data_IF_793935025482
#
_entry.id   IF_793935025482
#
_cell.length_a   1.000
_cell.length_b   1.000
_cell.length_c   1.000
_cell.angle_alpha   90.00
_cell.angle_beta   90.00
_cell.angle_gamma   90.00
#
_symmetry.space_group_name_H-M   'P 1'
#
loop_
_entity.id
_entity.type
_entity.pdbx_description
1 polymer ?
#
# COMPACT_ATOMS: atom_id res chain seq x y z
N UNK A 1 32.46 -35.28 35.47
CA UNK A 1 31.39 -34.03 35.07
C UNK A 1 31.00 -34.52 33.56
N UNK A 2 29.94 -35.03 33.16
CA UNK A 2 29.42 -35.50 32.65
C UNK A 2 29.11 -34.33 31.75
N UNK A 3 28.39 -34.49 30.12
CA UNK A 3 28.10 -33.50 29.22
C UNK A 3 27.23 -33.56 28.94
N UNK A 4 26.64 -31.99 28.70
CA UNK A 4 25.36 -32.19 28.22
C UNK A 4 24.77 -32.75 27.08
N UNK A 5 25.46 -33.10 26.32
CA UNK A 5 25.16 -33.72 25.14
C UNK A 5 24.75 -34.89 25.69
N UNK A 6 25.70 -35.91 26.45
CA UNK A 6 24.62 -37.23 27.03
C UNK A 6 23.84 -37.24 27.66
N UNK A 7 23.33 -35.79 28.78
CA UNK A 7 22.24 -35.82 29.21
C UNK A 7 20.84 -35.46 28.16
N UNK A 8 21.47 -35.35 27.01
CA UNK A 8 20.38 -35.08 25.78
C UNK A 8 19.97 -35.97 25.04
N UNK A 9 21.27 -37.25 25.40
CA UNK A 9 21.28 -38.04 23.92
C UNK A 9 20.66 -39.56 25.35
N UNK A 10 20.68 -39.36 26.27
CA UNK A 10 20.11 -40.52 27.66
C UNK A 10 18.20 -40.24 27.81
N UNK A 11 17.74 -38.86 27.28
CA UNK A 11 16.50 -38.58 27.51
C UNK A 11 15.68 -38.93 25.76
N UNK A 12 16.61 -39.14 25.06
CA UNK A 12 15.92 -38.87 23.50
C UNK A 12 16.05 -40.54 23.72
N UNK A 13 17.25 -41.36 24.23
CA UNK A 13 16.65 -43.21 24.05
C UNK A 13 15.98 -43.35 25.27
N UNK A 14 15.45 -42.48 26.47
CA UNK A 14 14.46 -43.29 27.54
C UNK A 14 13.23 -42.85 25.90
N UNK A 15 12.73 -41.76 25.71
CA UNK A 15 11.74 -41.49 24.85
C UNK A 15 11.26 -42.33 23.89
N UNK A 16 12.51 -42.99 23.45
CA UNK A 16 12.21 -43.71 22.08
C UNK A 16 12.09 -45.23 22.45
N UNK A 17 12.15 -45.67 23.61
CA UNK A 17 11.89 -46.70 24.47
C UNK A 17 10.27 -46.69 25.18
N UNK A 18 9.83 -45.45 25.39
CA UNK A 18 8.41 -45.37 25.40
C UNK A 18 7.23 -45.66 23.99
N UNK A 19 7.97 -45.01 22.90
CA UNK A 19 7.24 -45.28 21.74
C UNK A 19 6.88 -46.87 21.38
N UNK A 20 7.51 -47.76 21.57
CA UNK A 20 7.70 -48.85 20.87
C UNK A 20 7.04 -49.99 22.26
N UNK A 21 6.33 -49.75 23.04
CA UNK A 21 5.80 -50.90 23.91
C UNK A 21 4.26 -50.89 24.37
N UNK A 22 3.69 -50.24 23.16
CA UNK A 22 2.29 -50.70 22.58
C UNK A 22 1.63 -50.64 21.30
N UNK A 23 2.13 -51.48 20.54
CA UNK A 23 1.44 -52.10 19.40
C UNK A 23 1.37 -53.81 20.11
N UNK A 24 0.87 -54.30 20.58
CA UNK A 24 0.57 -55.76 20.65
C UNK A 24 -0.46 -56.43 21.86
N UNK A 25 -1.58 -56.93 21.52
CA UNK A 25 -2.65 -57.33 22.41
C UNK A 25 -3.61 -56.91 22.94
N UNK A 26 -4.65 -57.29 22.41
CA UNK A 26 -5.57 -57.61 22.93
C UNK A 26 -6.96 -56.91 23.88
N UNK A 27 -7.79 -57.29 22.80
CA UNK A 27 -9.87 -57.28 23.21
C UNK A 27 -10.25 -57.16 24.66
N UNK A 28 -11.05 -56.49 24.76
CA UNK A 28 -12.76 -56.39 25.89
C UNK A 28 -12.42 -56.11 27.09
N UNK A 29 -12.71 -55.15 27.77
CA UNK A 29 -12.96 -54.73 29.13
C UNK A 29 -14.11 -53.51 28.78
N UNK A 30 -15.24 -53.73 29.37
CA UNK A 30 -15.94 -52.39 29.44
C UNK A 30 -15.61 -51.93 30.88
N UNK A 31 -15.11 -50.98 30.92
CA UNK A 31 -14.48 -50.22 32.10
C UNK A 31 -16.21 -49.07 32.26
N UNK A 32 -16.82 -49.37 32.99
CA UNK A 32 -17.75 -48.73 33.30
C UNK A 32 -17.28 -47.53 34.27
N UNK A 33 -17.18 -46.59 35.03
CA UNK A 33 -17.03 -45.69 35.51
C UNK A 33 -16.60 -44.09 35.06
N UNK A 34 -17.19 -44.15 34.10
CA UNK A 34 -17.38 -42.88 33.23
C UNK A 34 -18.76 -42.35 32.74
N UNK A 35 -19.73 -41.13 33.46
CA UNK A 35 -20.80 -40.87 32.56
C UNK A 35 -20.91 -40.95 31.37
N UNK A 36 -22.06 -41.85 30.66
CA UNK A 36 -22.20 -41.78 29.24
C UNK A 36 -21.84 -40.18 29.11
N UNK A 37 -21.62 -39.63 27.95
CA UNK A 37 -21.56 -38.28 27.13
C UNK A 37 -22.66 -38.03 27.11
N UNK A 38 -23.73 -37.26 27.25
CA UNK A 38 -25.31 -36.68 26.75
C UNK A 38 -25.00 -36.87 25.57
N UNK A 39 -26.00 -37.12 25.24
CA UNK A 39 -26.94 -37.36 23.53
C UNK A 39 -26.09 -36.32 22.55
N UNK A 40 -26.79 -35.17 23.01
CA UNK A 40 -26.28 -34.04 22.20
C UNK A 40 -24.46 -34.17 22.07
N UNK A 41 -23.56 -34.72 23.03
CA UNK A 41 -22.28 -34.66 22.55
C UNK A 41 -21.77 -36.18 21.70
N UNK A 42 -22.41 -36.55 21.24
CA UNK A 42 -22.56 -38.44 20.65
C UNK A 42 -22.10 -38.22 19.25
N UNK A 43 -22.42 -36.95 18.74
CA UNK A 43 -21.90 -36.31 17.22
C UNK A 43 -19.93 -36.71 16.91
N UNK A 44 -19.55 -35.98 18.26
CA UNK A 44 -17.64 -35.98 17.88
C UNK A 44 -17.20 -36.75 18.80
N UNK A 45 -17.77 -38.49 19.01
CA UNK A 45 -17.52 -39.45 19.81
C UNK A 45 -16.17 -40.35 18.52
N UNK A 46 -15.16 -39.43 18.90
CA UNK A 46 -13.39 -39.91 18.49
C UNK A 46 -12.83 -39.01 17.49
N UNK A 47 -13.72 -37.74 18.23
CA UNK A 47 -12.24 -36.51 16.96
C UNK A 47 -11.59 -36.24 18.84
N UNK A 48 -10.76 -35.77 17.91
CA UNK A 48 -9.71 -34.73 18.82
C UNK A 48 -10.34 -33.96 19.20
N UNK A 49 -9.50 -33.15 20.79
CA UNK A 49 -9.65 -31.84 21.22
C UNK A 49 -9.77 -30.81 20.05
N UNK A 50 -8.72 -30.55 19.57
CA UNK A 50 -8.30 -29.84 17.95
C UNK A 50 -9.52 -29.53 17.19
N UNK A 51 -9.81 -31.02 16.89
CA UNK A 51 -10.90 -30.81 15.40
C UNK A 51 -12.06 -30.54 16.20
N UNK A 52 -12.46 -30.50 17.36
CA UNK A 52 -13.58 -30.30 17.65
C UNK A 52 -13.44 -28.72 18.34
N UNK A 53 -12.38 -28.32 18.72
CA UNK A 53 -12.26 -26.57 18.59
C UNK A 53 -12.89 -26.20 17.78
N UNK A 54 -11.82 -26.72 16.49
CA UNK A 54 -11.74 -26.11 14.77
C UNK A 54 -13.21 -25.77 14.50
N UNK A 55 -13.96 -26.97 14.18
CA UNK A 55 -15.34 -27.26 14.39
C UNK A 55 -16.07 -26.68 15.27
N UNK A 56 -16.23 -26.49 16.40
CA UNK A 56 -16.58 -25.44 17.26
C UNK A 56 -16.96 -23.80 16.82
N UNK A 57 -15.44 -23.49 16.34
CA UNK A 57 -14.95 -22.15 15.79
C UNK A 57 -15.60 -21.64 14.73
N UNK A 58 -15.92 -22.95 13.74
CA UNK A 58 -16.47 -22.92 12.22
C UNK A 58 -17.95 -22.56 12.28
N UNK A 59 -18.57 -22.69 13.63
CA UNK A 59 -19.69 -22.44 14.17
C UNK A 59 -20.46 -20.63 14.27
N UNK A 60 -20.85 -20.08 13.57
CA UNK A 60 -21.11 -18.45 13.61
C UNK A 60 -20.97 -18.01 15.45
N UNK A 61 -21.99 -19.15 16.21
CA UNK A 61 -22.44 -18.68 17.37
C UNK A 61 -20.55 -18.74 18.23
N UNK A 62 -19.66 -19.44 17.61
CA UNK A 62 -18.29 -19.72 18.46
C UNK A 62 -16.91 -18.66 17.48
N UNK A 63 -17.64 -18.58 16.11
CA UNK A 63 -16.56 -17.99 15.58
C UNK A 63 -15.58 -16.74 15.99
N UNK A 64 -14.24 -16.69 15.61
CA UNK A 64 -13.59 -15.50 15.99
C UNK A 64 -13.45 -14.37 15.11
N UNK A 65 -13.59 -14.98 13.59
CA UNK A 65 -13.10 -14.30 12.24
C UNK A 65 -14.66 -14.24 11.69
N UNK A 66 -14.59 -13.48 10.99
CA UNK A 66 -15.91 -13.98 10.26
C UNK A 66 -15.79 -14.20 8.32
N UNK A 67 -15.85 -15.72 8.44
CA UNK A 67 -15.16 -16.99 7.18
C UNK A 67 -16.30 -16.77 6.60
N UNK A 68 -16.48 -16.63 5.17
CA UNK A 68 -17.44 -17.53 4.32
C UNK A 68 -17.54 -18.74 4.28
N UNK A 69 -18.45 -19.20 4.92
CA UNK A 69 -18.88 -20.60 5.36
C UNK A 69 -20.44 -20.80 5.15
N UNK A 70 -21.16 -21.93 4.82
CA UNK A 70 -22.17 -22.37 4.30
C UNK A 70 -23.35 -21.97 5.49
N UNK A 71 -22.85 -22.33 6.74
CA UNK A 71 -23.59 -21.97 7.85
C UNK A 71 -23.46 -20.20 8.31
N UNK A 72 -22.90 -19.07 7.87
CA UNK A 72 -23.17 -18.21 7.91
C UNK A 72 -23.69 -17.64 6.51
N UNK A 73 -23.69 -18.32 5.50
CA UNK A 73 -25.01 -18.00 4.35
C UNK A 73 -25.86 -18.23 4.60
N UNK A 74 -26.12 -19.98 5.86
CA UNK A 74 -27.74 -19.82 5.91
C UNK A 74 -28.31 -19.25 6.83
N UNK A 75 -27.46 -18.77 7.68
CA UNK A 75 -27.83 -17.66 8.81
C UNK A 75 -28.53 -16.38 8.16
N UNK A 76 -27.48 -15.50 7.20
CA UNK A 76 -27.91 -14.58 6.61
C UNK A 76 -29.23 -15.05 5.62
N UNK A 77 -29.28 -16.19 4.91
CA UNK A 77 -30.68 -16.40 4.40
C UNK A 77 -32.03 -16.36 5.20
N UNK A 78 -31.78 -16.69 6.18
CA UNK A 78 -32.45 -16.54 7.61
C UNK A 78 -32.58 -14.93 7.96
N UNK A 79 -31.73 -14.05 8.22
CA UNK A 79 -32.00 -13.09 8.66
C UNK A 79 -32.23 -11.90 7.13
N UNK A 80 -32.50 -12.58 6.00
CA UNK A 80 -33.16 -12.14 5.03
C UNK A 80 -34.37 -12.91 4.57
N UNK A 81 -35.06 -14.05 5.16
CA UNK A 81 -36.03 -14.60 4.97
C UNK A 81 -37.15 -13.78 4.89
N UNK A 82 -38.33 -13.47 3.68
CA UNK A 82 -39.31 -13.03 3.09
C UNK A 82 -39.06 -12.33 2.10
N UNK A 83 -40.12 -11.38 2.30
CA UNK A 83 -40.28 -10.19 0.57
C UNK A 83 -38.86 -9.03 1.62
N UNK A 84 -39.01 -8.17 0.18
CA UNK A 84 -38.05 -7.29 0.46
C UNK A 84 -38.36 -5.95 1.07
N UNK A 85 -39.65 -6.04 1.25
CA UNK A 85 -40.43 -5.01 2.22
C UNK A 85 -40.65 -5.57 3.76
N UNK A 86 -40.56 -6.56 4.09
CA UNK A 86 -40.54 -7.59 5.39
C UNK A 86 -38.86 -7.42 6.09
N UNK A 87 -38.54 -7.80 5.24
CA UNK A 87 -36.66 -7.73 5.63
C UNK A 87 -36.88 -6.07 5.83
N UNK A 88 -36.95 -5.34 4.90
CA UNK A 88 -36.58 -4.04 5.27
C UNK A 88 -37.33 -3.52 6.93
N UNK A 89 -38.28 -3.96 6.97
CA UNK A 89 -39.39 -3.44 8.03
C UNK A 89 -38.91 -3.72 9.42
N UNK A 90 -38.05 -5.50 9.21
CA UNK A 90 -37.37 -6.14 10.48
C UNK A 90 -35.95 -5.02 10.51
N UNK A 91 -35.13 -4.30 9.23
CA UNK A 91 -34.31 -3.46 9.71
C UNK A 91 -34.35 -2.49 10.56
N UNK A 92 -35.80 -1.84 9.93
CA UNK A 92 -36.14 -0.22 10.39
C UNK A 92 -36.26 -0.77 11.91
N UNK A 93 -37.01 -1.85 12.10
CA UNK A 93 -37.14 -1.94 13.82
C UNK A 93 -36.36 -2.28 14.64
N UNK A 94 -35.38 -2.77 13.94
CA UNK A 94 -34.31 -2.97 14.67
C UNK A 94 -33.26 -1.83 14.80
N UNK A 95 -33.50 -1.06 14.09
CA UNK A 95 -32.76 0.37 14.10
C UNK A 95 -33.42 1.18 14.86
N UNK A 96 -34.63 1.18 14.63
CA UNK A 96 -35.47 1.70 16.17
C UNK A 96 -34.85 1.51 17.09
N UNK A 97 -35.09 0.46 17.52
CA UNK A 97 -34.77 0.03 18.87
C UNK A 97 -32.90 0.43 18.91
N UNK A 98 -32.24 0.08 18.11
CA UNK A 98 -30.81 0.45 18.28
C UNK A 98 -30.66 2.58 18.45
N UNK A 99 -31.44 2.81 17.99
CA UNK A 99 -31.57 4.17 18.02
C UNK A 99 -32.45 4.63 19.53
N UNK A 100 -33.26 3.86 19.99
CA UNK A 100 -34.09 4.70 21.27
C UNK A 100 -32.61 4.39 22.48
N UNK A 101 -31.94 3.34 22.14
CA UNK A 101 -30.62 3.33 23.24
C UNK A 101 -29.46 4.35 22.90
N UNK A 102 -29.12 4.39 22.12
CA UNK A 102 -28.66 6.00 21.54
C UNK A 102 -27.29 5.24 20.68
N UNK A 103 -27.76 4.51 20.30
CA UNK A 103 -26.59 3.28 19.46
C UNK A 103 -26.23 3.91 18.16
N UNK A 104 -25.92 4.94 18.01
CA UNK A 104 -26.60 5.63 16.11
C UNK A 104 -25.72 5.06 15.43
N UNK A 105 -24.49 4.46 16.10
CA UNK A 105 -23.70 3.61 14.82
C UNK A 105 -24.49 2.75 13.90
N UNK A 106 -24.89 1.68 14.73
CA UNK A 106 -25.54 0.55 14.52
C UNK A 106 -27.14 0.61 14.01
N UNK A 107 -26.99 1.70 14.53
CA UNK A 107 -28.62 2.17 14.13
C UNK A 107 -28.68 2.64 12.52
N UNK A 108 -27.72 3.21 12.10
CA UNK A 108 -27.33 3.67 10.94
C UNK A 108 -26.53 2.76 10.18
N UNK A 109 -26.42 1.64 10.26
CA UNK A 109 -26.24 0.93 9.64
C UNK A 109 -27.25 0.25 9.02
N UNK A 110 -28.23 -0.54 10.22
CA UNK A 110 -29.68 -1.14 9.99
C UNK A 110 -30.46 -0.66 8.77
N UNK A 111 -30.55 1.16 9.07
CA UNK A 111 -31.62 1.76 8.36
C UNK A 111 -30.75 1.52 6.77
N UNK A 112 -29.70 2.00 6.65
CA UNK A 112 -28.72 1.80 5.63
C UNK A 112 -29.38 0.39 4.76
N UNK A 113 -29.17 -0.83 5.19
CA UNK A 113 -28.85 -2.09 5.30
C UNK A 113 -30.44 -1.91 4.73
N UNK A 114 -31.44 -1.71 5.34
CA UNK A 114 -33.11 -1.61 4.83
C UNK A 114 -33.22 -0.61 3.57
N UNK A 115 -32.70 0.55 3.69
CA UNK A 115 -32.62 1.06 2.44
C UNK A 115 -32.08 0.67 1.03
N UNK A 116 -30.91 -0.27 1.06
CA UNK A 116 -30.18 -0.75 0.23
C UNK A 116 -30.97 -2.13 -0.27
N UNK A 117 -31.77 -2.71 0.70
CA UNK A 117 -32.79 -4.08 -0.12
C UNK A 117 -33.69 -3.61 -0.63
N UNK A 118 -34.64 -2.07 -0.49
CA UNK A 118 -35.76 -1.52 -1.23
C UNK A 118 -35.04 -0.67 -2.61
N UNK A 119 -33.92 -0.53 -2.53
CA UNK A 119 -33.08 0.23 -3.86
C UNK A 119 -32.55 -0.75 -4.58
N UNK A 120 -32.56 -1.97 -4.10
CA UNK A 120 -32.09 -3.04 -5.23
C UNK A 120 -33.79 -3.76 -5.54
N UNK A 121 -34.50 -4.27 -4.95
CA UNK A 121 -35.81 -4.43 -5.16
C UNK A 121 -36.60 -3.30 -6.21
N UNK A 122 -36.30 -2.01 -6.39
CA UNK A 122 -36.90 -1.22 -6.94
C UNK A 122 -36.32 -0.99 -8.51
N UNK A 123 -34.93 -1.18 -8.25
CA UNK A 123 -33.97 -1.36 -9.75
C UNK A 123 -34.44 -2.91 -10.40
N UNK A 124 -34.67 -3.52 -9.72
CA UNK A 124 -35.14 -4.83 -10.18
C UNK A 124 -36.58 -4.71 -10.80
N UNK A 125 -37.48 -3.80 -10.62
CA UNK A 125 -38.58 -3.69 -11.45
C UNK A 125 -38.74 -3.13 -12.27
N UNK A 126 -37.71 -1.73 -12.06
CA UNK A 126 -37.15 -0.72 -12.81
C UNK A 126 -36.37 -0.86 -14.25
N UNK A 127 -35.91 -2.71 -14.00
CA UNK A 127 -34.93 -2.69 -14.82
C UNK A 127 -35.61 -3.90 -16.12
N UNK A 128 -37.34 -4.13 -16.05
CA UNK A 128 -37.64 -4.81 -16.66
C UNK A 128 -38.42 -4.68 -17.70
N UNK A 129 -38.46 -3.18 -18.07
CA UNK A 129 -38.64 -2.08 -19.72
C UNK A 129 -37.37 -2.27 -20.41
N UNK A 130 -37.45 -3.36 -21.23
CA UNK A 130 -36.69 -3.18 -22.45
C UNK A 130 -37.14 -1.80 -23.70
N UNK A 131 -36.39 -1.10 -23.84
CA UNK A 131 -37.21 0.58 -24.79
C UNK A 131 -37.06 -0.52 -26.25
N UNK A 132 -38.64 -1.06 -26.50
CA UNK A 132 -38.88 -1.03 -27.92
C UNK A 132 -40.22 -1.00 -28.01
N UNK A 133 -40.63 0.08 -28.79
CA UNK A 133 -41.68 -0.26 -29.73
C UNK A 133 -43.24 0.00 -28.81
N UNK A 134 -43.96 1.08 -29.41
CA UNK A 134 -45.04 1.60 -29.81
C UNK A 134 -46.22 0.63 -29.91
N UNK A 135 -47.08 0.24 -29.16
CA UNK A 135 -48.88 -0.30 -29.15
C UNK A 135 -50.08 -0.11 -28.16
N UNK A 136 -51.06 0.81 -28.65
CA UNK A 136 -52.15 1.10 -28.20
C UNK A 136 -52.74 0.15 -26.95
N UNK A 137 -53.67 0.69 -26.27
CA UNK A 137 -54.74 0.35 -25.40
C UNK A 137 -54.98 -1.07 -24.53
N UNK A 138 -55.95 -0.48 -23.15
CA UNK A 138 -56.88 -1.52 -22.45
C UNK A 138 -55.90 -1.55 -20.94
N UNK A 139 -56.07 -1.19 -19.80
CA UNK A 139 -57.64 -0.97 -18.89
C UNK A 139 -57.53 -1.81 -18.37
N UNK A 140 -56.95 -1.32 -16.98
CA UNK A 140 -57.01 -2.10 -16.05
C UNK A 140 -56.34 -1.94 -14.61
N UNK A 141 -56.39 -1.32 -13.39
CA UNK A 141 -55.90 -1.46 -12.21
C UNK A 141 -54.66 0.08 -11.90
N UNK A 142 -55.23 1.32 -12.12
CA UNK A 142 -54.63 2.30 -11.90
C UNK A 142 -54.67 2.91 -10.12
N UNK A 143 -54.88 1.58 -9.28
CA UNK A 143 -55.26 1.42 -8.10
C UNK A 143 -53.99 1.23 -7.34
N UNK A 144 -52.83 1.04 -7.35
CA UNK A 144 -51.87 0.63 -6.44
C UNK A 144 -50.62 1.20 -6.94
N UNK A 145 -50.36 2.33 -7.52
CA UNK A 145 -49.61 2.92 -8.27
C UNK A 145 -48.80 4.47 -7.55
N UNK A 146 -50.11 4.46 -6.86
CA UNK A 146 -50.32 6.06 -6.05
C UNK A 146 -49.91 5.55 -4.72
N UNK A 147 -49.90 4.42 -3.86
CA UNK A 147 -49.49 4.30 -2.86
C UNK A 147 -47.71 3.90 -2.49
N UNK A 148 -47.18 3.64 -3.38
CA UNK A 148 -45.75 3.70 -3.26
C UNK A 148 -45.01 5.08 -3.30
N UNK A 149 -45.43 6.17 -3.55
CA UNK A 149 -45.05 7.47 -3.51
C UNK A 149 -45.45 7.81 -1.93
N UNK A 150 -45.39 7.16 -0.52
CA UNK A 150 -46.19 7.56 0.67
C UNK A 150 -46.20 8.74 0.92
N UNK A 151 -47.42 9.31 1.12
CA UNK A 151 -47.71 10.93 1.19
C UNK A 151 -46.02 11.67 1.75
N UNK A 152 -45.71 12.22 1.18
CA UNK A 152 -44.69 13.29 1.63
C UNK A 152 -44.95 14.49 1.16
N UNK A 153 -45.20 14.96 2.46
CA UNK A 153 -45.87 16.26 2.90
C UNK A 153 -44.86 17.59 2.39
N UNK A 154 -45.15 18.21 0.85
CA UNK A 154 -43.97 19.22 0.35
C UNK A 154 -43.78 20.08 1.53
N UNK A 155 -44.23 20.76 1.98
CA UNK A 155 -44.13 21.49 3.48
C UNK A 155 -43.49 20.88 4.33
N UNK A 156 -42.86 19.30 4.52
CA UNK A 156 -42.44 19.54 5.97
C UNK A 156 -40.92 19.82 6.41
N UNK A 157 -40.97 21.01 7.30
CA UNK A 157 -39.91 21.88 7.29
C UNK A 157 -38.71 21.07 7.46
N UNK A 158 -38.96 20.30 8.05
CA UNK A 158 -37.53 19.49 8.97
C UNK A 158 -36.80 18.86 7.66
N UNK A 159 -37.78 18.31 6.57
CA UNK A 159 -37.14 17.55 5.33
C UNK A 159 -36.66 18.44 4.47
N UNK A 160 -36.78 19.77 4.53
CA UNK A 160 -36.54 20.78 3.56
C UNK A 160 -35.30 21.45 4.40
N UNK A 161 -34.78 21.58 5.42
CA UNK A 161 -33.68 21.58 6.22
C UNK A 161 -32.67 20.75 6.11
N UNK A 162 -33.44 19.30 6.09
CA UNK A 162 -32.16 18.40 5.62
C UNK A 162 -31.85 18.38 4.44
N UNK A 163 -32.50 18.72 3.71
CA UNK A 163 -32.22 19.07 1.81
C UNK A 163 -31.34 19.55 1.61
N UNK A 164 -31.57 21.00 2.21
CA UNK A 164 -30.50 22.09 2.30
C UNK A 164 -29.25 22.16 2.88
N UNK A 165 -28.91 21.32 3.94
CA UNK A 165 -28.04 20.79 4.43
C UNK A 165 -27.34 19.65 3.88
N UNK A 166 -27.90 19.13 3.02
CA UNK A 166 -27.40 18.07 1.98
C UNK A 166 -26.68 18.82 1.12
N UNK A 167 -27.27 19.62 0.26
CA UNK A 167 -26.86 20.51 -0.91
C UNK A 167 -26.16 21.28 -0.41
N UNK A 168 -25.66 22.26 0.87
CA UNK A 168 -24.55 22.46 0.98
C UNK A 168 -23.34 21.64 1.65
N UNK A 169 -23.57 20.73 1.95
CA UNK A 169 -22.60 19.97 2.14
C UNK A 169 -22.17 19.27 0.74
N UNK A 170 -22.96 18.55 -0.05
CA UNK A 170 -22.47 18.25 -0.93
C UNK A 170 -21.51 19.71 -2.22
N UNK A 171 -21.87 20.81 -1.89
CA UNK A 171 -21.02 21.54 -2.64
C UNK A 171 -19.60 21.91 -1.98
N UNK A 172 -19.75 21.66 -0.91
CA UNK A 172 -17.94 21.44 0.12
C UNK A 172 -17.51 20.32 -0.67
N UNK A 173 -18.10 19.13 -0.51
CA UNK A 173 -17.42 18.11 -0.57
C UNK A 173 -16.89 18.09 -2.15
N UNK A 174 -17.50 18.18 -2.96
CA UNK A 174 -17.21 18.50 -4.82
C UNK A 174 -16.37 19.42 -4.28
N UNK A 175 -16.65 21.19 -4.08
CA UNK A 175 -15.32 22.10 -4.65
C UNK A 175 -13.76 21.16 -3.93
N UNK A 176 -14.39 20.34 -2.75
CA UNK A 176 -12.90 19.90 -2.05
C UNK A 176 -12.16 19.13 -3.17
N UNK A 177 -13.11 17.89 -3.59
CA UNK A 177 -13.03 16.83 -4.09
C UNK A 177 -12.72 17.18 -5.70
N UNK A 178 -12.77 18.47 -6.25
CA UNK A 178 -12.43 19.18 -8.21
C UNK A 178 -10.68 19.74 -7.22
N UNK A 179 -10.65 20.39 -6.37
CA UNK A 179 -9.72 21.09 -6.22
C UNK A 179 -8.38 20.16 -5.70
N UNK A 180 -8.65 19.13 -5.02
CA UNK A 180 -7.69 17.80 -4.70
C UNK A 180 -7.64 16.91 -6.35
N UNK A 181 -8.51 16.81 -6.71
CA UNK A 181 -8.41 16.15 -8.51
C UNK A 181 -7.68 16.82 -9.27
N UNK A 182 -7.73 18.03 -9.01
CA UNK A 182 -6.50 19.32 -10.25
C UNK A 182 -5.55 19.35 -9.69
N UNK A 183 -4.99 19.53 -8.09
CA UNK A 183 -3.51 19.63 -7.89
C UNK A 183 -3.15 17.79 -8.21
N UNK A 184 -3.74 16.71 -8.06
CA UNK A 184 -3.19 15.67 -8.87
C UNK A 184 -2.74 15.35 -10.19
N UNK A 185 -3.71 15.98 -11.06
CA UNK A 185 -3.88 16.29 -12.17
C UNK A 185 -2.76 17.11 -12.70
N UNK A 186 -2.09 18.23 -12.32
CA UNK A 186 -1.00 18.78 -12.00
C UNK A 186 0.17 17.95 -11.99
N UNK A 187 0.24 17.67 -10.46
CA UNK A 187 1.24 16.78 -10.29
C UNK A 187 1.61 15.26 -11.69
N UNK A 188 0.56 14.61 -12.03
CA UNK A 188 0.85 13.95 -12.57
C UNK A 188 1.37 14.23 -13.91
N UNK A 189 0.88 15.21 -14.49
CA UNK A 189 1.37 16.06 -15.42
C UNK A 189 2.69 16.29 -15.46
N UNK A 190 3.43 16.74 -14.53
CA UNK A 190 4.61 17.14 -14.16
C UNK A 190 5.34 15.98 -14.38
N UNK A 191 5.19 15.15 -13.53
CA UNK A 191 6.11 13.43 -13.39
C UNK A 191 5.68 12.74 -14.55
N UNK A 192 4.85 13.23 -15.53
CA UNK A 192 4.81 12.32 -16.96
C UNK A 192 6.20 13.39 -18.06
N UNK A 193 5.93 15.16 -17.73
CA UNK A 193 7.13 15.39 -18.48
C UNK A 193 8.88 15.58 -17.83
N UNK A 194 8.69 15.53 -16.55
CA UNK A 194 9.97 15.23 -16.09
C UNK A 194 10.56 13.76 -16.64
N UNK A 195 9.63 12.74 -16.56
CA UNK A 195 10.04 11.74 -17.28
C UNK A 195 10.12 11.41 -18.53
N UNK A 196 10.11 12.33 -19.46
CA UNK A 196 9.95 12.39 -21.14
C UNK A 196 11.17 13.36 -20.85
N UNK A 197 11.05 14.35 -20.32
CA UNK A 197 12.62 15.16 -20.29
C UNK A 197 14.09 14.11 -20.13
N UNK A 198 13.71 13.47 -19.00
CA UNK A 198 15.53 12.78 -18.64
C UNK A 198 15.35 11.53 -20.02
N UNK A 199 13.67 11.02 -20.41
CA UNK A 199 14.18 10.12 -21.89
C UNK A 199 14.74 11.16 -22.59
N UNK A 200 14.39 12.13 -23.16
CA UNK A 200 14.73 13.13 -24.36
C UNK A 200 15.98 13.18 -24.47
N UNK A 201 17.01 13.15 -23.73
CA UNK A 201 17.80 13.12 -23.00
C UNK A 201 19.05 12.50 -23.33
N UNK A 202 18.35 10.70 -23.22
CA UNK A 202 19.46 9.51 -22.96
C UNK A 202 20.12 9.46 -21.39
N UNK A 203 19.22 9.53 -20.44
CA UNK A 203 19.83 9.59 -19.06
C UNK A 203 19.28 8.30 -18.42
N UNK A 204 20.34 7.30 -18.88
CA UNK A 204 20.01 5.97 -17.36
C UNK A 204 19.72 6.02 -16.20
N UNK A 205 18.44 5.77 -15.81
CA UNK A 205 17.93 6.16 -14.15
C UNK A 205 17.57 4.64 -13.49
N UNK A 206 18.59 4.59 -12.47
CA UNK A 206 17.85 3.53 -11.84
C UNK A 206 17.51 3.30 -10.21
N UNK A 207 16.39 2.67 -9.43
CA UNK A 207 15.91 2.82 -8.18
C UNK A 207 16.36 1.75 -7.52
N UNK A 208 16.97 1.58 -6.62
CA UNK A 208 17.03 0.61 -5.16
C UNK A 208 16.06 0.58 -4.48
N UNK A 209 15.83 -0.60 -4.36
CA UNK A 209 14.65 -1.51 -3.31
C UNK A 209 14.55 -0.13 -1.57
N UNK A 210 15.76 0.46 -1.21
CA UNK A 210 16.01 1.28 -0.10
C UNK A 210 16.49 2.86 -0.52
N UNK A 211 15.84 3.81 -1.56
CA UNK A 211 15.94 4.62 -1.49
C UNK A 211 16.72 5.44 -0.54
N UNK A 212 17.44 6.46 -0.40
CA UNK A 212 17.86 7.48 0.70
C UNK A 212 16.61 8.27 0.68
N UNK A 213 16.35 8.59 2.00
CA UNK A 213 15.21 9.60 2.30
C UNK A 213 15.92 11.32 2.09
N UNK A 214 15.61 11.41 0.73
CA UNK A 214 16.00 13.26 0.49
C UNK A 214 15.03 14.25 0.73
N UNK A 215 14.12 14.02 1.11
CA UNK A 215 13.21 14.71 1.68
C UNK A 215 12.61 15.52 0.23
N UNK A 216 12.85 16.82 -0.32
CA UNK A 216 12.39 17.07 -0.98
C UNK A 216 13.47 17.66 -2.49
N UNK A 217 14.61 17.02 -2.19
CA UNK A 217 15.69 16.95 -3.22
C UNK A 217 15.52 16.20 -3.95
N UNK A 218 14.52 16.05 -5.12
CA UNK A 218 14.49 15.61 -6.12
C UNK A 218 14.62 16.11 -7.52
N UNK A 219 15.20 14.81 -8.77
CA UNK A 219 14.74 15.93 -10.10
C UNK A 219 13.60 16.98 -10.65
N UNK A 220 14.35 17.71 -10.75
CA UNK A 220 13.16 18.85 -11.08
C UNK A 220 13.49 19.25 -12.71
N UNK A 221 12.49 19.91 -13.41
CA UNK A 221 12.54 20.98 -14.51
C UNK A 221 12.49 22.23 -13.99
N UNK A 222 13.74 22.97 -14.00
CA UNK A 222 14.03 24.55 -13.87
C UNK A 222 14.48 25.28 -14.79
N UNK A 223 13.92 26.57 -14.99
CA UNK A 223 13.31 27.18 -14.42
C UNK A 223 11.96 26.74 -14.00
N UNK A 224 11.28 26.04 -14.96
CA UNK A 224 9.68 26.48 -15.39
C UNK A 224 9.36 24.15 -14.82
N UNK A 225 8.60 24.13 -13.95
CA UNK A 225 8.14 22.36 -13.84
C UNK A 225 7.42 21.97 -15.18
N UNK A 226 6.40 23.00 -15.96
CA UNK A 226 5.87 22.53 -16.45
C UNK A 226 6.21 22.44 -18.11
N UNK A 227 7.37 23.38 -18.52
CA UNK A 227 8.14 23.70 -19.83
C UNK A 227 9.59 22.49 -19.74
N UNK A 228 8.46 21.66 -21.21
CA UNK A 228 9.60 20.04 -21.58
C UNK A 228 11.00 20.88 -21.80
N UNK A 229 11.04 22.43 -22.14
CA UNK A 229 12.28 22.89 -22.61
C UNK A 229 13.31 23.49 -21.65
N UNK A 230 12.76 23.64 -20.21
CA UNK A 230 13.46 23.93 -19.27
C UNK A 230 14.90 22.91 -18.60
N UNK A 231 15.67 23.04 -18.50
CA UNK A 231 16.87 22.34 -17.69
C UNK A 231 16.80 21.17 -16.67
N UNK A 232 16.57 20.30 -16.82
CA UNK A 232 16.97 19.40 -15.63
C UNK A 232 18.12 19.82 -14.75
N UNK A 233 17.20 19.76 -13.13
CA UNK A 233 18.26 19.80 -12.35
C UNK A 233 18.19 18.81 -11.39
N UNK A 234 19.57 18.34 -11.24
CA UNK A 234 20.29 16.92 -10.37
C UNK A 234 20.25 17.39 -8.70
N UNK A 235 19.68 16.64 -7.97
CA UNK A 235 19.96 16.59 -6.62
C UNK A 235 21.81 15.59 -6.81
N UNK A 236 22.68 16.21 -6.13
CA UNK A 236 24.41 15.94 -6.31
C UNK A 236 24.86 15.52 -5.05
N UNK A 237 25.46 14.45 -4.54
CA UNK A 237 26.03 13.71 -3.58
C UNK A 237 27.72 14.01 -3.98
N UNK A 238 28.63 15.05 -3.25
CA UNK A 238 30.22 15.13 -3.42
C UNK A 238 30.48 13.84 -2.06
N UNK A 239 31.19 12.69 -2.54
CA UNK A 239 31.56 11.95 -1.79
C UNK A 239 33.49 12.52 -2.18
N UNK A 240 33.87 12.47 -0.30
CA UNK A 240 35.37 12.36 -0.19
C UNK A 240 35.78 11.25 0.53
N UNK A 241 36.03 10.13 -0.35
CA UNK A 241 36.07 8.82 -0.03
C UNK A 241 37.41 8.55 1.08
N UNK A 242 38.16 9.33 0.54
CA UNK A 242 39.59 9.37 1.59
C UNK A 242 39.21 9.84 2.77
N UNK A 243 38.23 11.19 2.91
CA UNK A 243 38.30 11.74 4.69
C UNK A 243 37.01 11.56 5.59
N UNK A 244 36.02 10.17 4.41
CA UNK A 244 34.44 9.69 4.93
C UNK A 244 33.85 10.97 4.99
N UNK A 245 34.27 12.09 4.27
CA UNK A 245 33.31 13.10 4.32
C UNK A 245 32.02 13.33 3.30
N UNK A 246 30.93 13.62 3.14
CA UNK A 246 30.03 14.23 1.96
C UNK A 246 29.56 15.51 2.10
N UNK A 247 29.48 16.34 0.86
CA UNK A 247 28.59 17.26 0.61
C UNK A 247 27.26 16.90 -0.07
N UNK A 248 26.51 17.80 0.11
CA UNK A 248 24.59 17.69 -0.67
C UNK A 248 24.72 18.72 -1.25
N UNK A 249 24.38 19.09 -2.84
CA UNK A 249 23.51 19.56 -3.63
C UNK A 249 22.63 19.59 -4.34
N UNK A 250 21.45 20.53 -3.89
CA UNK A 250 19.84 20.39 -3.95
C UNK A 250 20.14 20.28 -5.28
N UNK A 251 20.57 21.14 -6.02
CA UNK A 251 20.07 21.18 -7.40
C UNK A 251 21.44 21.45 -8.28
N UNK A 252 21.81 20.50 -9.13
CA UNK A 252 22.90 21.01 -10.05
C UNK A 252 22.20 20.67 -11.39
N UNK A 253 22.18 21.94 -12.33
CA UNK A 253 21.50 22.27 -13.70
C UNK A 253 22.69 21.31 -14.19
N UNK A 254 21.81 21.06 -15.31
CA UNK A 254 22.55 20.22 -16.70
C UNK A 254 23.73 21.54 -17.63
N UNK A 255 23.26 22.07 -17.37
CA UNK A 255 24.08 23.57 -18.45
C UNK A 255 25.66 23.78 -17.19
N UNK A 256 25.18 23.95 -16.20
CA UNK A 256 26.83 24.16 -15.22
C UNK A 256 27.41 22.88 -15.23
N UNK A 257 29.06 23.56 -14.90
CA UNK A 257 30.01 22.89 -15.04
C UNK A 257 30.12 22.44 -13.21
N UNK A 258 30.96 21.02 -13.19
CA UNK A 258 31.15 20.96 -11.48
C UNK A 258 32.26 22.18 -11.00
N UNK A 259 33.12 22.99 -11.82
CA UNK A 259 33.99 24.24 -11.30
C UNK A 259 33.09 24.83 -10.94
N UNK A 260 31.87 25.39 -11.38
CA UNK A 260 31.20 25.94 -10.76
C UNK A 260 30.40 26.03 -9.05
N UNK A 261 30.63 24.64 -9.08
CA UNK A 261 30.15 24.04 -7.65
C UNK A 261 31.15 24.24 -6.73
N UNK A 262 32.08 23.29 -7.45
CA UNK A 262 33.48 23.30 -6.90
C UNK A 262 34.08 24.40 -6.17
N UNK A 263 33.97 25.85 -6.68
CA UNK A 263 34.09 27.17 -6.58
C UNK A 263 33.34 27.77 -5.61
N UNK A 264 32.13 27.43 -5.26
CA UNK A 264 31.86 27.80 -3.99
C UNK A 264 31.32 27.30 -2.97
N UNK A 265 31.63 25.73 -3.19
CA UNK A 265 32.49 24.34 -2.09
C UNK A 265 33.24 24.85 -1.18
N UNK A 266 34.17 25.09 -1.61
CA UNK A 266 36.07 25.15 -1.61
C UNK A 266 36.00 26.92 -1.23
N UNK A 267 36.86 26.67 -0.15
CA UNK A 267 37.34 25.90 1.04
C UNK A 267 36.41 25.04 1.82
N UNK A 268 36.62 23.56 2.55
CA UNK A 268 36.07 22.46 2.86
C UNK A 268 36.39 22.85 4.43
N UNK A 269 35.94 23.32 5.18
CA UNK A 269 35.70 23.39 6.51
C UNK A 269 36.54 22.54 7.53
N UNK A 270 36.49 21.44 6.82
CA UNK A 270 37.30 19.97 7.21
C UNK A 270 38.64 19.82 6.77
N UNK A 271 38.79 19.81 5.88
CA UNK A 271 40.12 20.22 4.85
C UNK A 271 41.27 21.05 5.84
N UNK A 272 41.82 21.06 7.17
CA UNK A 272 42.85 21.46 7.44
C UNK A 272 44.13 21.84 6.76
N UNK A 273 44.41 20.89 5.86
CA UNK A 273 45.58 20.83 4.98
C UNK A 273 45.15 21.38 3.53
N UNK A 274 44.13 21.81 3.05
CA UNK A 274 44.19 22.43 2.02
C UNK A 274 44.46 21.56 0.69
N UNK A 275 44.05 19.77 1.11
CA UNK A 275 44.69 19.51 -0.14
C UNK A 275 43.16 19.62 -1.11
N UNK A 276 42.26 19.44 -1.07
CA UNK A 276 41.20 19.79 -2.33
C UNK A 276 40.84 21.25 -2.64
N UNK A 277 42.06 21.32 -3.33
CA UNK A 277 41.76 22.88 -4.18
C UNK A 277 41.37 22.69 -5.27
N UNK A 278 41.03 23.53 -6.23
CA UNK A 278 40.16 23.50 -7.90
C UNK A 278 41.17 22.81 -8.64
N UNK A 279 42.71 23.03 -8.61
CA UNK A 279 43.60 22.43 -9.02
C UNK A 279 44.21 21.17 -8.94
N UNK A 280 43.56 20.79 -7.74
CA UNK A 280 44.40 19.34 -7.19
C UNK A 280 43.30 18.43 -6.88
N UNK A 281 42.23 18.10 -7.28
CA UNK A 281 40.98 17.63 -7.30
C UNK A 281 40.90 16.65 -8.50
N UNK A 282 40.64 15.82 -8.56
CA UNK A 282 39.86 15.08 -9.72
C UNK A 282 38.80 14.63 -9.53
N UNK A 283 37.45 14.25 -10.44
CA UNK A 283 36.25 14.07 -9.88
C UNK A 283 36.08 12.92 -10.62
N UNK A 284 34.76 11.75 -10.42
CA UNK A 284 35.15 10.59 -10.94
C UNK A 284 33.61 10.42 -10.47
N UNK A 285 32.64 9.56 -11.73
CA UNK A 285 31.48 9.12 -11.41
C UNK A 285 31.72 7.71 -11.64
N UNK A 286 30.50 6.56 -11.14
CA UNK A 286 29.92 5.51 -10.63
C UNK A 286 29.22 5.45 -12.12
N UNK A 287 29.74 4.04 -13.23
CA UNK A 287 29.64 3.62 -14.88
C UNK A 287 28.16 2.14 -14.26
N UNK A 288 27.57 2.40 -15.39
CA UNK A 288 27.00 1.57 -15.14
C UNK A 288 27.50 -0.57 -14.89
N UNK A 289 28.14 -0.48 -15.41
CA UNK A 289 29.22 -1.55 -15.42
C UNK A 289 29.82 -1.94 -14.29
N UNK A 290 29.59 -0.72 -13.25
CA UNK A 290 30.87 -1.13 -12.12
C UNK A 290 31.88 -0.27 -12.13
N UNK A 291 31.95 0.46 -12.77
CA UNK A 291 33.09 1.02 -13.07
C UNK A 291 33.33 3.00 -13.28
N UNK A 292 34.39 3.07 -13.09
CA UNK A 292 34.89 5.18 -13.02
C UNK A 292 34.95 5.69 -13.71
N UNK A 293 34.14 6.65 -14.28
CA UNK A 293 34.53 7.24 -15.37
C UNK A 293 35.17 8.60 -14.93
N UNK A 294 36.17 8.82 -15.45
CA UNK A 294 36.97 10.66 -14.77
C UNK A 294 35.77 11.31 -15.15
N UNK A 295 35.83 12.39 -14.42
CA UNK A 295 34.65 13.45 -15.45
C UNK A 295 35.72 14.67 -15.28
N UNK A 296 35.61 15.68 -16.71
CA UNK A 296 36.39 16.76 -16.92
C UNK A 296 35.53 18.15 -15.88
N UNK A 297 36.41 19.05 -14.98
CA UNK A 297 35.98 19.39 -14.42
C UNK A 297 34.46 20.78 -15.05
N UNK A 298 35.26 21.28 -16.06
CA UNK A 298 34.73 22.17 -17.33
C UNK A 298 33.71 21.58 -18.13
N UNK A 299 33.20 20.59 -17.75
CA UNK A 299 32.58 19.48 -18.97
C UNK A 299 30.91 19.74 -18.53
N UNK A 300 30.00 20.29 -18.72
CA UNK A 300 28.81 20.50 -18.47
C UNK A 300 28.18 19.26 -17.99
N UNK A 301 27.76 18.89 -16.77
CA UNK A 301 27.25 18.06 -16.55
C UNK A 301 25.93 16.46 -17.39
N UNK A 302 25.45 17.77 -18.28
CA UNK A 302 24.76 16.80 -19.52
C UNK A 302 25.02 15.85 -20.03
N UNK A 303 26.37 16.37 -20.51
CA UNK A 303 27.23 15.85 -21.71
C UNK A 303 28.09 14.26 -20.88
N UNK A 304 28.12 14.59 -19.09
CA UNK A 304 28.79 13.24 -19.26
C UNK A 304 27.58 12.06 -18.70
N UNK A 305 26.27 12.49 -17.96
CA UNK A 305 24.98 11.90 -18.03
C UNK A 305 24.42 11.14 -19.29
N UNK A 306 24.72 11.79 -20.53
CA UNK A 306 24.85 11.90 -21.97
C UNK A 306 25.43 10.87 -22.53
N UNK A 307 26.27 10.27 -21.81
CA UNK A 307 27.34 9.49 -22.17
C UNK A 307 26.41 8.25 -22.38
N UNK A 308 25.54 7.68 -21.76
CA UNK A 308 24.44 6.31 -21.47
C UNK A 308 25.57 5.74 -20.83
N UNK A 309 26.69 5.65 -20.09
CA UNK A 309 27.52 5.00 -19.31
C UNK A 309 27.31 5.16 -17.81
N UNK A 310 26.91 6.09 -17.48
CA UNK A 310 26.38 7.20 -16.37
C UNK A 310 25.01 6.81 -15.67
N UNK A 311 25.01 6.08 -14.98
CA UNK A 311 23.36 6.22 -14.37
C UNK A 311 23.14 7.12 -13.27
N UNK A 312 22.18 7.51 -12.81
CA UNK A 312 21.75 8.39 -12.07
C UNK A 312 20.73 7.26 -11.40
N UNK A 313 21.46 7.17 -9.88
CA UNK A 313 21.01 6.21 -8.58
C UNK A 313 19.90 6.60 -8.42
N UNK A 314 19.18 6.36 -7.65
CA UNK A 314 18.07 6.66 -6.77
C UNK A 314 17.45 8.66 -7.03
N UNK A 315 17.59 9.07 -7.98
CA UNK A 315 17.31 10.32 -8.35
C UNK A 315 18.31 11.46 -7.95
N UNK A 316 19.61 11.00 -7.41
CA UNK A 316 21.00 11.40 -6.90
C UNK A 316 22.28 11.19 -8.06
N UNK A 317 23.01 12.28 -8.30
CA UNK A 317 24.33 11.62 -8.86
C UNK A 317 25.05 11.80 -8.01
N UNK A 318 26.11 10.77 -8.27
CA UNK A 318 27.26 10.64 -7.29
C UNK A 318 28.56 11.03 -7.58
N UNK A 319 28.93 11.92 -6.97
CA UNK A 319 30.64 12.17 -7.50
C UNK A 319 31.78 12.38 -6.46
N UNK A 320 32.45 11.28 -6.97
CA UNK A 320 33.52 11.34 -6.14
C UNK A 320 34.55 12.15 -6.29
N UNK A 321 35.13 12.80 -5.09
CA UNK A 321 35.91 14.15 -5.46
C UNK A 321 37.00 13.37 -4.68
N UNK A 322 38.42 13.41 -5.12
CA UNK A 322 39.97 13.14 -5.29
C UNK A 322 40.85 13.80 -4.99
N UNK A 323 41.73 13.79 -4.57
CA UNK A 323 43.24 14.85 -4.16
C UNK A 323 43.97 14.07 -5.42
N UNK A 324 44.52 14.48 -6.19
CA UNK A 324 45.23 14.13 -7.47
C UNK A 324 46.31 12.66 -6.86
N UNK A 325 46.74 12.88 -5.42
CA UNK A 325 47.83 12.21 -5.70
C UNK A 325 47.41 10.90 -4.94
N UNK A 326 46.12 10.38 -4.55
CA UNK A 326 45.63 9.65 -3.37
C UNK A 326 44.83 8.93 -5.01
N UNK A 327 44.05 9.69 -6.32
CA UNK A 327 42.88 9.32 -7.28
C UNK A 327 43.34 7.78 -7.61
N UNK A 328 44.48 7.47 -8.15
CA UNK A 328 45.10 6.51 -8.53
C UNK A 328 44.53 5.23 -7.99
N UNK A 329 45.46 5.22 -6.48
CA UNK A 329 45.42 4.45 -5.43
C UNK A 329 43.96 4.02 -5.29
N UNK A 330 43.15 4.45 -4.95
CA UNK A 330 41.17 4.76 -4.54
C UNK A 330 40.91 4.16 -5.56
N UNK A 331 41.19 4.72 -6.62
CA UNK A 331 40.30 3.94 -7.62
C UNK A 331 40.46 2.49 -8.17
N UNK A 332 41.77 2.00 -7.79
CA UNK A 332 41.96 0.58 -8.13
C UNK A 332 41.61 -0.26 -6.83
N UNK A 333 41.67 0.60 -5.71
CA UNK A 333 40.81 -0.28 -4.44
C UNK A 333 39.09 -0.06 -4.89
N UNK A 334 38.99 0.95 -5.38
CA UNK A 334 37.03 1.10 -5.80
C UNK A 334 36.96 -0.60 -6.79
N UNK A 335 37.93 -0.58 -7.63
CA UNK A 335 37.49 -1.50 -9.09
C UNK A 335 37.71 -2.85 -8.07
N UNK A 336 38.54 -3.05 -7.29
CA UNK A 336 38.61 -4.85 -6.61
C UNK A 336 37.67 -4.88 -5.42
N UNK A 337 36.75 -3.77 -4.86
CA UNK A 337 35.72 -3.83 -3.74
C UNK A 337 34.67 -4.11 -4.72
N UNK A 338 34.27 -3.23 -5.55
CA UNK A 338 33.64 -3.58 -6.67
C UNK A 338 33.39 -5.18 -7.51
N UNK A 339 34.40 -5.66 -7.78
CA UNK A 339 34.78 -6.91 -8.24
C UNK A 339 34.48 -7.88 -7.07
N UNK A 340 34.44 -7.95 -5.97
CA UNK A 340 34.06 -9.00 -4.84
C UNK A 340 32.86 -8.94 -4.40
N UNK A 341 31.65 -7.34 -4.54
CA UNK A 341 30.71 -7.11 -4.66
C UNK A 341 29.71 -8.01 -5.46
N UNK A 342 30.37 -7.83 -6.67
CA UNK A 342 29.84 -8.67 -7.78
C UNK A 342 29.53 -9.88 -7.91
N UNK A 343 30.79 -10.54 -6.83
CA UNK A 343 30.63 -12.40 -6.89
C UNK A 343 30.10 -12.95 -5.64
#
# INVERSE_FOLDING_TARGET
MASFEELTEQMANAMLAQQNSSTAAGNGTKNSTRPDLPPSFARHEGMTVDEVFRDLNKSPLFMTELEDNDDVAALQALAYEGTALENAAGFKERGNECFKVRGFVDAREFYTKGILVLAAEERKRGGDEEPGGRGGLGGGDQGAEEDARGHRDPENKALRGVADDIIKRAKVVDAKRKKDAERAATEKRREVLLQAAIQARGIPTRRTEKPPDMEDAGIALVPNPDDPRSELSFPTLLLYPVHFETDFIKGFNETHTLDDHLGYVFPLPWDREGVYTLTNVECYVETMEGGLLKMGRKVPLLKVLSTGKVEVVDEVVRIYVLPKKEAEAWVKKFKEQKAAMKR
#
